data_IF_370120392486
#
_entry.id   IF_370120392486
#
_cell.length_a   1.000
_cell.length_b   1.000
_cell.length_c   1.000
_cell.angle_alpha   90.00
_cell.angle_beta   90.00
_cell.angle_gamma   90.00
#
_symmetry.space_group_name_H-M   'P 1'
#
loop_
_entity.id
_entity.type
_entity.pdbx_description
1 polymer ?
#
# COMPACT_ATOMS: atom_id res chain seq x y z
N UNK A 1 49.47 31.45 -37.35
CA UNK A 1 48.80 32.82 -36.68
C UNK A 1 47.56 32.34 -35.83
N UNK A 2 47.85 33.32 -35.16
CA UNK A 2 46.56 33.07 -33.73
C UNK A 2 45.49 34.21 -33.93
N UNK A 3 44.43 33.95 -33.44
CA UNK A 3 43.42 34.55 -33.55
C UNK A 3 42.32 34.32 -32.69
N UNK A 4 42.13 35.14 -31.53
CA UNK A 4 41.69 35.17 -30.14
C UNK A 4 40.34 35.01 -30.83
N UNK A 5 39.30 34.50 -29.92
CA UNK A 5 37.92 34.07 -29.80
C UNK A 5 37.68 35.33 -28.49
N UNK A 6 37.17 36.21 -28.20
CA UNK A 6 36.67 36.71 -26.94
C UNK A 6 35.10 36.37 -27.05
N UNK A 7 34.81 36.11 -25.64
CA UNK A 7 33.65 35.29 -25.43
C UNK A 7 33.32 36.39 -24.39
N UNK A 8 31.68 37.19 -25.09
CA UNK A 8 31.31 38.25 -24.18
C UNK A 8 30.40 37.41 -23.38
N UNK A 9 30.52 37.60 -21.85
CA UNK A 9 30.24 37.07 -20.75
C UNK A 9 28.71 38.00 -20.30
N UNK A 10 27.21 37.98 -20.49
CA UNK A 10 26.50 38.62 -20.34
C UNK A 10 26.08 38.16 -19.03
N UNK A 11 25.98 38.81 -17.93
CA UNK A 11 25.42 38.34 -16.81
C UNK A 11 24.14 38.98 -16.75
N UNK A 12 23.46 38.62 -16.72
CA UNK A 12 21.93 38.78 -16.52
C UNK A 12 21.28 38.69 -15.13
N UNK A 13 20.95 39.96 -14.72
CA UNK A 13 21.18 39.85 -13.41
C UNK A 13 18.90 40.35 -12.91
N UNK A 14 18.89 38.88 -12.36
CA UNK A 14 17.34 38.54 -12.31
C UNK A 14 16.94 39.24 -11.10
N UNK A 15 16.43 40.27 -11.09
CA UNK A 15 15.76 40.99 -9.58
C UNK A 15 14.26 40.13 -9.43
N UNK A 16 14.75 39.55 -8.41
CA UNK A 16 13.60 38.82 -7.93
C UNK A 16 12.42 39.36 -6.94
N UNK A 17 11.69 39.73 -7.15
CA UNK A 17 10.70 40.89 -6.39
C UNK A 17 9.95 39.51 -5.71
N UNK A 18 10.12 39.60 -4.15
CA UNK A 18 9.16 38.37 -3.03
C UNK A 18 7.94 39.52 -2.61
N UNK A 19 7.14 39.45 -3.48
CA UNK A 19 5.86 39.29 -2.46
C UNK A 19 5.09 38.91 -1.85
N UNK A 20 5.43 39.33 -0.28
CA UNK A 20 4.87 38.55 0.77
C UNK A 20 3.26 38.95 0.88
N UNK A 21 2.15 37.90 0.94
CA UNK A 21 1.27 38.04 0.92
C UNK A 21 0.87 37.07 2.31
N UNK A 22 1.16 38.22 3.33
CA UNK A 22 0.69 38.07 4.99
C UNK A 22 -0.77 37.84 4.76
N UNK A 23 -1.72 37.03 4.36
CA UNK A 23 -3.08 36.96 5.14
C UNK A 23 -3.16 35.97 6.40
N UNK A 24 -3.66 37.70 7.03
CA UNK A 24 -3.82 37.11 8.43
C UNK A 24 -5.59 36.30 8.64
N UNK A 25 -5.25 35.22 9.11
CA UNK A 25 -6.27 34.77 9.66
C UNK A 25 -7.15 34.19 11.02
N UNK A 26 -8.02 35.36 10.96
CA UNK A 26 -8.53 35.45 12.22
C UNK A 26 -9.28 34.20 12.73
N UNK A 27 -8.68 33.74 14.18
CA UNK A 27 -9.45 32.50 14.55
C UNK A 27 -10.63 33.74 15.74
N UNK A 28 -12.04 33.02 15.21
CA UNK A 28 -13.06 33.37 15.49
C UNK A 28 -13.27 32.11 16.64
N UNK A 29 -13.05 32.66 17.92
CA UNK A 29 -13.66 31.94 19.27
C UNK A 29 -14.94 31.87 19.48
N UNK A 30 -15.14 30.82 19.55
CA UNK A 30 -16.91 30.97 19.41
C UNK A 30 -17.01 29.85 20.76
N UNK A 31 -17.16 30.33 21.55
CA UNK A 31 -17.40 29.62 23.53
C UNK A 31 -18.86 29.76 23.21
N UNK A 32 -19.19 28.67 23.92
CA UNK A 32 -20.47 28.02 24.77
C UNK A 32 -21.26 27.25 23.90
N UNK A 33 -21.98 26.27 24.76
CA UNK A 33 -22.78 26.17 25.81
C UNK A 33 -22.53 24.82 26.77
N UNK A 34 -22.93 24.51 27.93
CA UNK A 34 -22.94 23.73 28.89
C UNK A 34 -24.51 23.33 28.50
N UNK A 35 -25.09 22.37 28.31
CA UNK A 35 -26.29 21.51 29.09
C UNK A 35 -26.53 20.40 29.71
N UNK A 36 -26.15 20.53 30.94
CA UNK A 36 -26.59 19.68 31.53
C UNK A 36 -28.28 19.10 31.69
N UNK A 37 -28.66 18.22 31.79
CA UNK A 37 -30.26 17.88 32.10
C UNK A 37 -30.05 16.93 32.27
N UNK A 38 -29.52 16.47 34.00
CA UNK A 38 -29.94 15.46 34.58
C UNK A 38 -31.43 15.28 34.68
N UNK A 39 -31.83 14.27 34.37
CA UNK A 39 -33.25 13.23 34.41
C UNK A 39 -33.11 11.94 34.73
N UNK A 40 -33.41 11.92 35.91
CA UNK A 40 -33.54 10.07 36.57
C UNK A 40 -35.02 10.15 35.76
N UNK A 41 -35.52 9.15 35.80
CA UNK A 41 -36.79 8.78 35.39
C UNK A 41 -36.37 7.43 35.80
N UNK A 42 -37.02 6.83 37.03
CA UNK A 42 -37.22 5.42 37.69
C UNK A 42 -38.43 5.09 36.72
N UNK A 43 -38.84 4.56 35.77
CA UNK A 43 -39.82 4.36 35.76
C UNK A 43 -39.76 1.95 35.74
N UNK A 44 -40.52 1.89 36.72
CA UNK A 44 -40.93 0.38 36.80
C UNK A 44 -41.94 -0.25 36.58
N UNK A 45 -42.52 -1.12 36.02
CA UNK A 45 -43.44 -1.71 35.56
C UNK A 45 -43.92 -1.96 34.03
N UNK A 46 -44.09 -3.04 33.28
CA UNK A 46 -44.75 -4.35 33.60
C UNK A 46 -44.33 -5.66 32.99
N UNK A 47 -44.70 -6.57 33.51
CA UNK A 47 -44.64 -7.68 32.77
C UNK A 47 -45.47 -7.60 31.51
N UNK A 48 -45.69 -7.95 30.27
CA UNK A 48 -46.35 -9.14 29.76
C UNK A 48 -45.40 -10.01 28.83
N UNK A 49 -45.98 -11.52 28.86
CA UNK A 49 -45.16 -12.19 27.81
C UNK A 49 -45.47 -11.87 26.11
N UNK A 50 -44.52 -12.31 25.91
CA UNK A 50 -44.38 -12.73 24.30
C UNK A 50 -43.36 -13.49 24.08
N UNK A 51 -43.51 -14.87 24.75
CA UNK A 51 -42.33 -16.15 24.03
C UNK A 51 -42.60 -16.39 22.55
N UNK A 52 -42.23 -15.52 21.78
CA UNK A 52 -41.31 -16.57 20.22
C UNK A 52 -40.58 -15.24 19.96
N UNK A 53 -39.17 -15.33 19.56
CA UNK A 53 -38.14 -15.18 18.82
C UNK A 53 -36.74 -15.03 19.60
N UNK A 54 -36.51 -15.86 20.70
CA UNK A 54 -35.35 -16.00 20.99
C UNK A 54 -34.26 -16.92 19.98
N UNK A 55 -34.36 -15.93 18.70
CA UNK A 55 -33.14 -16.52 17.96
C UNK A 55 -31.99 -15.32 18.61
N UNK A 56 -31.38 -15.33 19.73
CA UNK A 56 -29.98 -14.97 20.09
C UNK A 56 -29.48 -15.24 19.05
N UNK A 57 -28.86 -14.83 17.65
CA UNK A 57 -27.84 -15.02 16.87
C UNK A 57 -26.83 -14.98 18.07
N UNK A 58 -26.35 -15.96 19.25
CA UNK A 58 -24.66 -15.82 19.69
C UNK A 58 -24.15 -15.65 18.64
N UNK A 59 -23.64 -14.20 18.47
CA UNK A 59 -22.13 -14.06 17.21
C UNK A 59 -21.32 -15.70 17.51
N UNK A 60 -21.83 -16.22 16.46
CA UNK A 60 -20.77 -17.59 16.65
C UNK A 60 -19.51 -17.07 16.30
N UNK A 61 -19.00 -17.83 17.38
CA UNK A 61 -17.80 -18.11 17.40
C UNK A 61 -17.42 -18.58 16.04
N UNK A 62 -16.98 -17.42 14.93
CA UNK A 62 -16.54 -17.68 14.44
C UNK A 62 -15.22 -18.53 14.02
N UNK A 63 -15.10 -19.81 13.67
CA UNK A 63 -14.17 -20.60 13.90
C UNK A 63 -12.67 -19.68 12.77
N UNK A 64 -12.18 -18.93 13.46
CA UNK A 64 -11.35 -17.92 13.05
C UNK A 64 -10.24 -18.52 12.10
N UNK A 65 -10.55 -18.56 10.91
CA UNK A 65 -10.08 -19.28 9.74
C UNK A 65 -8.41 -19.37 10.05
N UNK A 66 -7.85 -20.23 9.67
CA UNK A 66 -6.50 -20.07 9.91
C UNK A 66 -6.26 -20.12 8.42
N UNK A 67 -5.40 -18.79 8.09
CA UNK A 67 -5.50 -18.16 6.59
C UNK A 67 -3.64 -18.86 6.71
N UNK A 68 -3.34 -19.39 7.39
CA UNK A 68 -1.50 -19.50 7.30
C UNK A 68 -0.96 -20.58 6.04
N UNK A 69 -1.99 -21.31 6.06
CA UNK A 69 -2.18 -22.52 5.31
C UNK A 69 -2.17 -22.12 4.10
N UNK A 70 -2.95 -20.87 3.51
CA UNK A 70 -3.61 -20.74 2.07
C UNK A 70 -2.44 -20.67 1.58
N UNK A 71 -2.11 -21.19 0.17
CA UNK A 71 -1.44 -20.85 -1.11
C UNK A 71 -1.82 -20.20 -2.16
N UNK A 72 -0.96 -20.06 -2.61
CA UNK A 72 -0.99 -19.08 -4.22
C UNK A 72 -1.90 -20.08 -5.13
N UNK A 73 -3.08 -19.84 -5.50
CA UNK A 73 -3.90 -20.65 -7.11
C UNK A 73 -3.67 -19.70 -8.33
N UNK A 74 -2.53 -19.68 -8.90
CA UNK A 74 -1.84 -19.68 -9.85
C UNK A 74 -2.24 -20.64 -11.30
N UNK A 75 -3.04 -19.83 -12.37
CA UNK A 75 -3.23 -20.39 -13.32
C UNK A 75 -2.02 -21.28 -14.10
N UNK A 76 -2.40 -22.40 -14.98
CA UNK A 76 -1.25 -23.27 -15.06
C UNK A 76 -0.15 -22.91 -16.32
N UNK A 77 -1.34 -21.51 -17.10
CA UNK A 77 -0.37 -20.78 -17.82
C UNK A 77 0.42 -19.63 -17.53
N UNK A 78 0.75 -19.30 -16.51
CA UNK A 78 1.22 -18.05 -15.63
C UNK A 78 2.17 -18.01 -16.12
N UNK A 79 3.14 -19.15 -15.96
CA UNK A 79 4.82 -18.48 -16.38
C UNK A 79 5.01 -18.54 -17.86
N UNK A 80 3.77 -18.80 -18.47
CA UNK A 80 3.91 -18.21 -20.13
C UNK A 80 3.65 -17.30 -20.46
N UNK A 81 3.13 -15.88 -19.33
CA UNK A 81 2.51 -14.74 -19.03
C UNK A 81 3.52 -13.84 -19.36
N UNK A 82 3.54 -13.13 -20.71
CA UNK A 82 4.31 -12.19 -20.79
C UNK A 82 4.88 -10.82 -20.25
N UNK A 83 5.97 -10.40 -19.67
CA UNK A 83 5.44 -8.90 -19.24
C UNK A 83 5.19 -8.01 -20.26
N UNK A 84 4.39 -7.39 -20.64
CA UNK A 84 4.27 -6.41 -21.89
C UNK A 84 4.62 -5.16 -21.51
N UNK A 85 5.09 -4.57 -20.32
CA UNK A 85 5.82 -3.09 -20.18
C UNK A 85 7.31 -3.81 -20.31
N UNK A 86 8.07 -2.56 -20.72
CA UNK A 86 9.56 -2.84 -20.82
C UNK A 86 10.08 -2.69 -19.49
N UNK A 87 11.42 -2.93 -18.71
CA UNK A 87 11.70 -2.77 -17.72
C UNK A 87 12.71 -1.68 -17.57
N UNK A 88 12.09 -0.24 -18.46
CA UNK A 88 12.71 0.97 -18.24
C UNK A 88 12.88 1.35 -16.71
N UNK A 89 14.05 2.50 -16.41
CA UNK A 89 14.35 3.30 -15.71
C UNK A 89 12.55 4.22 -15.07
N UNK A 90 11.85 4.19 -16.11
CA UNK A 90 10.71 4.97 -15.98
C UNK A 90 9.65 3.98 -15.44
N UNK A 91 9.98 2.80 -15.74
CA UNK A 91 9.05 1.72 -15.38
C UNK A 91 9.21 1.55 -13.68
N UNK A 92 10.01 1.20 -13.75
CA UNK A 92 11.00 0.93 -12.52
C UNK A 92 10.92 1.71 -11.35
N UNK A 93 10.69 3.21 -11.69
CA UNK A 93 10.49 3.84 -10.90
C UNK A 93 8.60 3.78 -10.50
N UNK A 94 8.02 3.78 -11.77
CA UNK A 94 6.39 3.93 -11.21
C UNK A 94 6.06 2.97 -10.49
N UNK A 95 6.66 1.30 -10.77
CA UNK A 95 6.72 0.42 -9.45
C UNK A 95 7.01 0.71 -8.29
N UNK A 96 8.11 1.33 -8.37
CA UNK A 96 8.69 2.18 -6.80
C UNK A 96 7.44 2.95 -6.41
N UNK A 97 7.28 3.94 -6.74
CA UNK A 97 6.31 4.59 -6.44
C UNK A 97 4.93 3.61 -5.89
N UNK A 98 3.96 3.12 -6.96
CA UNK A 98 2.82 2.22 -6.45
C UNK A 98 3.75 0.98 -5.53
N UNK A 99 4.47 0.79 -5.08
CA UNK A 99 5.27 -0.09 -4.06
C UNK A 99 4.47 0.52 -2.66
N UNK A 100 5.50 1.82 -3.01
CA UNK A 100 5.56 2.28 -1.55
C UNK A 100 4.01 2.65 -1.59
N UNK A 101 3.19 2.87 -2.12
CA UNK A 101 1.72 4.16 -1.85
C UNK A 101 0.68 3.38 -1.28
N UNK A 102 0.55 4.04 -0.37
CA UNK A 102 -0.59 3.01 0.43
C UNK A 102 -2.11 2.83 0.14
N UNK A 103 -2.54 3.59 -0.82
CA UNK A 103 -3.77 4.02 -1.80
C UNK A 103 -3.78 2.58 -2.26
N UNK A 104 -2.64 2.28 -3.20
CA UNK A 104 -2.08 1.34 -3.88
C UNK A 104 -2.01 -0.12 -3.96
N UNK A 105 0.05 -0.04 -3.96
CA UNK A 105 0.15 -1.42 -3.82
C UNK A 105 0.26 -2.04 -2.14
N UNK A 106 0.95 -0.84 -1.92
CA UNK A 106 0.67 -1.34 -0.47
C UNK A 106 2.12 -2.01 -0.21
N UNK A 107 3.03 -2.34 -0.58
CA UNK A 107 3.49 -3.62 -0.50
C UNK A 107 4.36 -3.26 0.50
N UNK A 108 5.32 -2.45 0.75
CA UNK A 108 6.21 -2.03 2.21
C UNK A 108 5.59 -2.05 3.00
N UNK A 109 3.94 -1.89 3.51
CA UNK A 109 3.42 -2.58 4.31
C UNK A 109 4.14 -3.64 5.19
N UNK A 110 3.94 -4.73 4.27
CA UNK A 110 4.57 -6.02 4.38
C UNK A 110 5.82 -6.94 4.28
N UNK A 111 6.26 -6.11 2.99
CA UNK A 111 7.57 -6.19 2.63
C UNK A 111 8.41 -5.71 2.78
N UNK A 112 8.61 -4.74 3.59
CA UNK A 112 9.48 -3.31 4.04
C UNK A 112 10.55 -2.58 1.93
N UNK A 113 10.83 -1.66 3.12
CA UNK A 113 11.42 -0.45 2.11
C UNK A 113 12.21 -1.13 0.97
N UNK A 114 12.98 -2.43 1.71
CA UNK A 114 14.14 -3.08 1.21
C UNK A 114 13.61 -4.25 0.33
N UNK A 115 12.31 -4.65 0.79
CA UNK A 115 11.82 -6.28 0.04
C UNK A 115 12.39 -6.88 1.08
N UNK A 116 12.79 -7.27 2.21
CA UNK A 116 13.21 -8.01 2.90
C UNK A 116 12.58 -8.89 3.69
N UNK A 117 11.74 -8.17 3.89
CA UNK A 117 10.29 -8.69 5.06
C UNK A 117 10.44 -9.29 6.30
N UNK A 118 11.86 -8.73 6.50
CA UNK A 118 12.46 -8.66 8.50
C UNK A 118 12.31 -7.23 8.80
N UNK A 119 11.54 -6.44 8.57
CA UNK A 119 11.45 -5.30 9.50
C UNK A 119 10.22 -5.93 11.25
N UNK A 120 10.52 -5.22 11.82
CA UNK A 120 9.94 -5.60 13.21
C UNK A 120 8.79 -5.28 13.74
N UNK A 121 7.97 -4.35 12.65
CA UNK A 121 6.22 -4.60 12.44
C UNK A 121 6.15 -6.12 11.71
N UNK A 122 6.26 -6.72 10.81
CA UNK A 122 6.34 -7.74 10.76
C UNK A 122 5.95 -9.13 11.14
N UNK A 123 6.30 -8.79 12.62
CA UNK A 123 6.60 -9.83 13.62
C UNK A 123 5.02 -10.65 13.87
N UNK A 124 3.70 -9.59 13.77
CA UNK A 124 2.79 -9.44 13.90
C UNK A 124 1.90 -9.99 12.87
N UNK A 125 2.48 -10.36 11.67
CA UNK A 125 1.41 -10.84 10.32
C UNK A 125 1.15 -12.17 11.03
N UNK A 126 0.66 -12.66 10.45
CA UNK A 126 0.26 -14.45 10.28
C UNK A 126 1.00 -15.41 9.57
N UNK A 127 1.93 -14.84 8.04
CA UNK A 127 2.76 -15.32 8.24
C UNK A 127 3.67 -14.52 7.57
N UNK A 128 5.04 -15.06 7.61
CA UNK A 128 6.08 -14.13 7.10
C UNK A 128 6.24 -13.69 5.81
N UNK A 129 6.10 -11.85 5.56
CA UNK A 129 6.37 -12.13 4.03
C UNK A 129 7.70 -12.78 3.38
N UNK A 130 7.34 -13.18 1.48
CA UNK A 130 8.24 -13.70 1.01
C UNK A 130 9.67 -12.26 1.29
N UNK A 131 11.05 -12.77 1.39
CA UNK A 131 12.02 -11.99 0.90
C UNK A 131 12.33 -11.78 -0.61
N UNK A 132 12.04 -10.23 -0.90
CA UNK A 132 11.75 -10.24 -2.55
C UNK A 132 13.41 -9.81 -2.49
N UNK A 133 14.66 -9.66 -1.83
CA UNK A 133 15.65 -9.71 -2.10
C UNK A 133 16.51 -11.20 -2.28
N UNK A 134 15.42 -11.87 -2.35
CA UNK A 134 16.52 -13.00 -2.30
C UNK A 134 16.72 -13.85 -3.95
N UNK A 135 17.97 -13.08 -4.44
CA UNK A 135 18.09 -13.77 -6.04
C UNK A 135 17.25 -14.77 -6.34
N UNK A 136 17.67 -16.54 -5.90
CA UNK A 136 17.52 -17.30 -6.28
C UNK A 136 16.24 -17.82 -5.56
N UNK A 137 15.29 -17.19 -5.43
CA UNK A 137 13.56 -17.33 -5.25
C UNK A 137 12.98 -16.66 -6.17
N UNK A 138 13.97 -15.18 -6.63
CA UNK A 138 12.78 -14.33 -7.42
C UNK A 138 13.12 -14.59 -9.02
N UNK A 139 14.80 -15.23 -9.25
CA UNK A 139 14.88 -15.80 -10.77
C UNK A 139 13.98 -17.30 -10.83
N UNK A 140 13.92 -17.62 -9.59
CA UNK A 140 12.86 -18.90 -9.92
C UNK A 140 11.47 -19.15 -10.34
N UNK A 141 11.06 -17.82 -10.22
CA UNK A 141 10.27 -17.66 -10.99
C UNK A 141 9.70 -16.86 -11.61
N UNK A 142 8.98 -17.09 -13.16
CA UNK A 142 8.93 -16.61 -14.38
C UNK A 142 7.93 -14.61 -13.75
N UNK A 143 8.02 -13.69 -15.10
CA UNK A 143 7.61 -12.35 -14.54
C UNK A 143 6.04 -12.61 -14.30
N UNK A 144 5.58 -13.26 -15.44
CA UNK A 144 4.22 -13.73 -15.49
C UNK A 144 3.51 -14.25 -13.88
N UNK A 145 4.30 -15.01 -13.24
CA UNK A 145 4.08 -16.06 -12.12
C UNK A 145 3.80 -14.97 -10.77
N UNK A 146 4.88 -13.82 -11.35
CA UNK A 146 4.92 -12.70 -10.21
C UNK A 146 3.67 -11.87 -10.06
N UNK A 147 3.81 -11.46 -11.83
CA UNK A 147 2.05 -10.78 -11.64
C UNK A 147 0.95 -10.84 -11.12
N UNK A 148 0.94 -12.65 -10.88
CA UNK A 148 -0.45 -13.04 -10.69
C UNK A 148 -0.20 -13.12 -9.40
N UNK A 149 0.43 -13.43 -8.79
CA UNK A 149 0.90 -13.31 -7.36
C UNK A 149 0.54 -12.41 -6.72
N UNK A 150 1.14 -11.37 -7.26
CA UNK A 150 0.71 -9.43 -7.32
C UNK A 150 -0.78 -9.25 -7.08
N UNK A 151 -1.38 -9.56 -8.22
CA UNK A 151 -2.81 -9.48 -8.69
C UNK A 151 -4.00 -9.93 -7.93
N UNK A 152 -3.57 -11.53 -7.77
CA UNK A 152 -3.90 -12.53 -6.64
C UNK A 152 -4.14 -12.03 -5.54
N UNK A 153 -3.06 -11.99 -4.89
CA UNK A 153 -2.56 -12.23 -3.95
C UNK A 153 -3.24 -13.80 -2.78
N UNK A 154 -2.91 -13.82 -1.82
CA UNK A 154 -3.11 -14.78 -1.09
C UNK A 154 -4.72 -14.22 0.43
N UNK A 155 -5.67 -15.05 0.13
CA UNK A 155 -6.74 -14.87 1.20
C UNK A 155 -6.14 -14.75 2.36
N UNK A 156 -6.36 -13.74 3.09
CA UNK A 156 -6.16 -12.97 4.77
C UNK A 156 -4.73 -13.15 5.06
N UNK A 157 -3.91 -13.36 4.02
CA UNK A 157 -2.28 -12.77 3.55
C UNK A 157 -1.88 -12.07 3.21
N UNK A 158 -1.96 -12.23 2.25
CA UNK A 158 -1.27 -10.95 0.83
C UNK A 158 -2.83 -10.27 0.39
N UNK A 159 -3.05 -8.90 0.31
CA UNK A 159 -4.13 -8.34 -0.30
C UNK A 159 -3.93 -8.56 -1.96
N UNK A 160 -5.41 -8.64 -2.71
CA UNK A 160 -5.62 -8.80 -4.16
C UNK A 160 -4.69 -7.16 -4.93
N UNK A 161 -3.63 -7.35 -5.32
CA UNK A 161 -3.48 -5.85 -5.98
C UNK A 161 -4.49 -5.18 -7.23
N UNK A 162 -5.10 -6.53 -8.31
CA UNK A 162 -5.91 -5.94 -9.13
C UNK A 162 -6.94 -5.56 -8.38
N UNK A 163 -7.02 -5.46 -7.22
CA UNK A 163 -8.40 -4.52 -6.32
C UNK A 163 -7.99 -3.02 -6.50
N UNK A 164 -7.00 -2.60 -6.66
CA UNK A 164 -6.38 -0.91 -6.68
C UNK A 164 -5.28 -0.37 -7.71
N UNK A 165 -4.91 -1.59 -8.46
CA UNK A 165 -4.00 -1.32 -8.95
C UNK A 165 -4.85 -1.90 -10.99
N UNK A 166 -4.26 -1.29 -11.19
CA UNK A 166 -4.63 -1.59 -12.93
C UNK A 166 -3.53 -2.69 -13.74
N UNK A 167 -4.17 -3.30 -14.67
CA UNK A 167 -2.75 -4.42 -15.69
C UNK A 167 -1.41 -4.01 -15.45
N UNK A 168 -1.49 -2.74 -16.01
CA UNK A 168 -0.09 -1.64 -16.52
C UNK A 168 0.69 -1.69 -15.33
N UNK A 169 -0.04 -1.36 -14.05
CA UNK A 169 0.76 -0.82 -12.10
C UNK A 169 1.44 -1.76 -12.21
N UNK A 170 0.14 -2.91 -12.33
CA UNK A 170 1.18 -4.20 -11.59
C UNK A 170 2.53 -4.63 -12.58
N UNK A 171 2.45 -4.79 -13.61
CA UNK A 171 3.87 -5.12 -14.52
C UNK A 171 4.78 -3.71 -13.61
N UNK A 172 4.71 -2.49 -13.77
CA UNK A 172 5.66 -1.55 -13.28
C UNK A 172 6.29 -2.53 -12.30
N UNK A 173 5.02 -2.69 -11.15
CA UNK A 173 5.61 -3.49 -9.65
C UNK A 173 6.29 -4.82 -10.19
N UNK A 174 5.90 -5.20 -10.85
CA UNK A 174 6.52 -6.61 -11.75
C UNK A 174 8.21 -6.32 -11.91
N UNK A 175 8.42 -5.26 -12.65
CA UNK A 175 9.86 -4.84 -12.97
C UNK A 175 10.42 -3.87 -11.64
N UNK A 176 10.49 -3.34 -10.67
CA UNK A 176 10.37 -2.62 -9.68
C UNK A 176 11.13 -4.05 -8.57
N UNK A 177 9.94 -4.83 -8.63
CA UNK A 177 10.42 -5.84 -7.45
C UNK A 177 11.60 -6.67 -7.80
N UNK A 178 12.02 -7.29 -9.40
CA UNK A 178 13.07 -7.75 -10.43
C UNK A 178 14.09 -6.95 -10.00
N UNK A 179 14.28 -6.01 -9.34
CA UNK A 179 15.62 -4.96 -9.20
C UNK A 179 15.69 -5.07 -7.76
N UNK A 180 15.25 -5.85 -6.73
CA UNK A 180 15.33 -5.96 -5.42
C UNK A 180 15.58 -7.04 -5.46
N UNK A 181 16.06 -7.99 -6.47
CA UNK A 181 16.39 -9.41 -6.27
C UNK A 181 18.29 -8.92 -6.04
N UNK A 182 18.73 -9.50 -4.94
CA UNK A 182 20.73 -9.60 -5.24
C UNK A 182 21.17 -10.66 -4.63
N UNK A 183 22.24 -10.82 -5.28
CA UNK A 183 23.44 -11.81 -5.23
C UNK A 183 23.19 -11.82 -2.87
N UNK A 184 23.15 -12.67 -2.74
CA UNK A 184 23.76 -13.12 -1.06
C UNK A 184 25.08 -12.31 -1.10
N UNK A 185 25.55 -11.92 0.11
CA UNK A 185 26.76 -11.06 0.41
C UNK A 185 27.32 -12.13 1.36
#
# INVERSE_FOLDING_TARGET
MRKPILTLLVFSLSLVVAVIFVTSFDIATTSSAQNANSATTTNKNQNDRNQNDSRSVAPGAGAQQDFSKNTWQLPEDADKTKNPTTATPESIAKGKELYLERSKGNCVFCHGETGAGNEANMARLRRKPADLTNKERMTAMTDGEVFWKISKGIQGIMPAGERRMTEEERWHVVNYVRTLAKDKQ
#
